data_IF_603355117497
#
_entry.id   IF_603355117497
#
_cell.length_a   1.000
_cell.length_b   1.000
_cell.length_c   1.000
_cell.angle_alpha   90.00
_cell.angle_beta   90.00
_cell.angle_gamma   90.00
#
_symmetry.space_group_name_H-M   'P 1'
#
loop_
_entity.id
_entity.type
_entity.pdbx_description
1 polymer ?
#
# COMPACT_ATOMS: atom_id res chain seq x y z
N UNK A 1 13.70 3.77 44.61
CA UNK A 1 13.68 2.22 44.12
C UNK A 1 12.20 2.04 44.18
N UNK A 2 11.36 2.24 42.56
CA UNK A 2 9.79 1.77 43.31
C UNK A 2 9.76 0.70 42.33
N UNK A 3 8.97 -0.42 42.43
CA UNK A 3 8.57 -1.24 41.88
C UNK A 3 7.51 -1.24 41.83
N UNK A 4 7.22 -1.49 40.25
CA UNK A 4 5.62 -1.54 39.13
C UNK A 4 5.05 -2.70 38.95
N UNK A 5 4.04 -2.96 39.89
CA UNK A 5 3.09 -3.85 39.60
C UNK A 5 2.64 -4.05 37.94
N UNK A 6 2.79 -5.28 37.53
CA UNK A 6 1.96 -5.20 36.27
C UNK A 6 0.75 -6.00 36.08
N UNK A 7 -0.05 -5.66 36.02
CA UNK A 7 -1.37 -6.53 35.92
C UNK A 7 -1.98 -6.64 34.75
N UNK A 8 -1.74 -8.01 33.76
CA UNK A 8 -1.92 -8.38 32.94
C UNK A 8 -3.81 -9.11 32.89
N UNK A 9 -4.88 -8.61 31.89
CA UNK A 9 -6.00 -9.30 31.68
C UNK A 9 -6.11 -9.71 30.63
N UNK A 10 -6.30 -11.26 30.51
CA UNK A 10 -6.40 -12.22 29.56
C UNK A 10 -8.10 -11.63 29.50
N UNK A 11 -8.79 -11.36 28.25
CA UNK A 11 -10.40 -11.54 28.13
C UNK A 11 -10.81 -12.80 26.38
N UNK A 12 -11.40 -13.79 27.49
CA UNK A 12 -11.75 -14.40 26.36
C UNK A 12 -13.67 -14.35 26.62
N UNK A 13 -14.10 -13.87 25.55
CA UNK A 13 -15.63 -13.50 25.36
C UNK A 13 -16.72 -14.44 25.57
N UNK A 14 -17.84 -13.91 26.22
CA UNK A 14 -19.44 -14.56 25.57
C UNK A 14 -20.56 -13.64 25.90
N UNK A 15 -21.46 -13.49 25.02
CA UNK A 15 -22.84 -13.19 24.90
C UNK A 15 -23.53 -12.34 25.55
N UNK A 16 -24.70 -11.97 24.72
CA UNK A 16 -26.16 -11.62 25.53
C UNK A 16 -26.06 -10.04 25.55
N UNK A 17 -27.29 -8.94 25.40
CA UNK A 17 -28.24 -9.89 24.50
C UNK A 17 -29.68 -8.45 24.64
N UNK A 18 -30.04 -8.42 23.49
CA UNK A 18 -31.51 -7.66 23.89
C UNK A 18 -31.32 -6.01 23.42
N UNK A 19 -32.53 -5.73 22.29
CA UNK A 19 -32.87 -4.28 21.57
C UNK A 19 -34.30 -3.55 22.67
N UNK A 20 -34.86 -2.84 22.00
CA UNK A 20 -35.31 -1.38 21.94
C UNK A 20 -36.01 -0.71 22.29
N UNK A 21 -36.01 0.43 22.76
CA UNK A 21 -36.98 1.36 22.37
C UNK A 21 -37.63 1.94 23.72
N UNK A 22 -37.63 3.38 24.14
CA UNK A 22 -38.38 4.16 24.65
C UNK A 22 -37.79 5.89 24.23
N UNK A 23 -38.72 6.87 23.45
CA UNK A 23 -38.38 7.92 23.45
C UNK A 23 -38.84 8.78 24.57
N UNK A 24 -38.06 9.56 24.85
CA UNK A 24 -38.47 11.31 26.02
C UNK A 24 -37.54 12.67 25.10
N UNK A 25 -38.84 13.28 24.21
CA UNK A 25 -37.85 14.49 24.34
C UNK A 25 -38.25 15.17 25.30
N UNK A 26 -37.29 16.11 25.68
CA UNK A 26 -37.12 17.55 26.96
C UNK A 26 -35.87 18.37 26.12
N UNK A 27 -36.66 19.53 26.23
CA UNK A 27 -36.00 20.97 26.05
C UNK A 27 -35.30 21.47 25.66
N UNK A 28 -35.80 22.63 24.71
CA UNK A 28 -35.01 23.50 23.39
C UNK A 28 -33.85 24.04 24.13
N UNK A 29 -32.93 24.19 23.73
CA UNK A 29 -31.62 24.96 23.62
C UNK A 29 -31.53 25.70 22.46
N UNK A 30 -31.70 27.11 22.96
CA UNK A 30 -31.58 28.53 22.19
C UNK A 30 -30.28 28.57 20.89
N UNK A 31 -29.83 27.92 19.78
CA UNK A 31 -29.00 28.13 18.99
C UNK A 31 -28.77 29.75 18.84
N UNK A 32 -27.66 30.03 19.33
CA UNK A 32 -26.98 31.51 18.57
C UNK A 32 -26.34 31.12 17.37
N UNK A 33 -27.15 31.65 16.38
CA UNK A 33 -26.55 31.73 15.24
C UNK A 33 -25.16 32.70 15.04
N UNK A 34 -24.03 31.81 15.16
CA UNK A 34 -22.93 32.85 14.76
C UNK A 34 -22.46 32.46 13.20
N UNK A 35 -22.89 33.55 12.27
CA UNK A 35 -22.36 33.61 10.83
C UNK A 35 -20.57 33.69 10.58
N UNK A 36 -20.91 32.36 10.24
CA UNK A 36 -19.09 32.10 9.97
C UNK A 36 -19.13 32.59 8.68
N UNK A 37 -17.84 33.26 8.55
CA UNK A 37 -17.24 34.02 7.20
C UNK A 37 -17.58 32.90 6.24
N UNK A 38 -17.45 33.25 4.78
CA UNK A 38 -17.31 32.81 3.76
C UNK A 38 -15.71 32.01 3.86
N UNK A 39 -15.00 30.57 3.82
CA UNK A 39 -14.53 29.92 3.57
C UNK A 39 -14.01 30.60 1.74
N UNK A 40 -12.59 31.14 2.17
CA UNK A 40 -11.52 31.36 1.08
C UNK A 40 -11.84 30.36 0.02
N UNK A 41 -11.89 30.65 -1.21
CA UNK A 41 -11.86 29.62 -2.53
C UNK A 41 -10.92 28.50 -2.08
N UNK A 42 -11.03 27.50 -2.09
CA UNK A 42 -9.60 26.35 -1.64
C UNK A 42 -9.56 25.70 -2.96
N UNK A 43 -8.51 26.60 -2.81
CA UNK A 43 -6.94 26.36 -4.35
C UNK A 43 -7.33 24.54 -4.64
N UNK A 44 -7.41 24.23 -5.81
CA UNK A 44 -7.13 22.65 -6.18
C UNK A 44 -5.86 21.92 -5.65
N UNK A 45 -5.75 21.16 -5.26
CA UNK A 45 -4.29 20.63 -4.73
C UNK A 45 -3.36 20.68 -5.59
N UNK A 46 -2.28 20.75 -5.89
CA UNK A 46 -1.07 21.12 -6.93
C UNK A 46 -1.04 19.27 -7.50
N UNK A 47 -0.82 19.28 -8.94
CA UNK A 47 -0.54 17.80 -9.51
C UNK A 47 -0.01 17.27 -8.42
N UNK A 48 -0.03 15.94 -8.80
CA UNK A 48 1.34 14.98 -7.93
C UNK A 48 2.70 15.31 -8.39
N UNK A 49 3.69 15.24 -8.31
CA UNK A 49 5.29 15.59 -8.50
C UNK A 49 5.08 14.55 -9.80
N UNK A 50 6.43 14.23 -11.03
CA UNK A 50 6.18 13.93 -11.58
C UNK A 50 6.85 12.13 -11.06
N UNK A 51 6.13 11.35 -11.38
CA UNK A 51 6.56 9.86 -10.88
C UNK A 51 8.08 10.10 -11.55
N UNK A 52 9.47 9.18 -10.62
CA UNK A 52 10.34 9.04 -10.20
C UNK A 52 10.82 8.24 -11.20
N UNK A 53 11.85 9.19 -12.22
CA UNK A 53 12.01 7.84 -13.55
C UNK A 53 12.41 6.61 -13.17
N UNK A 54 12.15 5.83 -13.89
CA UNK A 54 12.56 4.61 -13.61
C UNK A 54 14.33 4.08 -13.65
N UNK A 55 14.14 2.90 -13.06
CA UNK A 55 15.54 2.51 -13.02
C UNK A 55 16.13 1.58 -14.47
N UNK A 56 16.18 2.00 -15.30
CA UNK A 56 15.70 1.09 -16.68
C UNK A 56 17.48 0.08 -17.07
N UNK A 57 17.12 -1.15 -16.81
CA UNK A 57 17.98 -2.32 -16.72
C UNK A 57 18.64 -2.04 -18.27
N UNK A 58 19.67 -3.06 -18.25
CA UNK A 58 20.24 -3.00 -19.75
C UNK A 58 19.16 -3.70 -21.37
N UNK A 59 18.46 -3.95 -20.57
CA UNK A 59 16.94 -4.74 -21.51
C UNK A 59 15.92 -4.31 -22.16
N UNK A 60 16.18 -2.66 -22.36
CA UNK A 60 15.38 -1.71 -22.91
C UNK A 60 15.95 -1.12 -23.81
N UNK A 61 14.92 -0.36 -24.45
CA UNK A 61 15.29 0.84 -26.10
C UNK A 61 14.62 1.87 -25.98
N UNK A 62 15.14 2.95 -26.19
CA UNK A 62 14.46 4.05 -26.67
C UNK A 62 14.24 4.33 -27.87
N UNK A 63 12.84 4.75 -28.40
CA UNK A 63 12.92 5.09 -29.79
C UNK A 63 13.33 7.07 -29.57
N UNK A 64 14.55 7.11 -30.44
CA UNK A 64 14.99 8.65 -30.42
C UNK A 64 13.77 9.79 -31.19
N UNK A 65 12.96 9.41 -32.07
CA UNK A 65 12.19 9.90 -32.50
C UNK A 65 10.66 10.42 -31.44
N UNK A 66 10.44 9.69 -30.85
CA UNK A 66 9.10 10.02 -30.03
C UNK A 66 9.54 9.06 -28.57
N UNK A 67 10.44 9.33 -27.84
CA UNK A 67 10.90 9.66 -26.55
C UNK A 67 10.30 7.90 -26.05
N UNK A 68 9.91 7.06 -26.52
CA UNK A 68 9.25 6.27 -26.05
C UNK A 68 10.19 4.50 -25.90
N UNK A 69 10.10 4.44 -24.60
CA UNK A 69 10.82 3.07 -24.00
C UNK A 69 10.45 2.04 -24.04
N UNK A 70 10.66 0.60 -24.98
CA UNK A 70 10.48 -0.17 -25.01
C UNK A 70 11.21 -1.47 -24.53
N UNK A 71 10.78 -2.59 -23.97
CA UNK A 71 11.58 -3.71 -23.82
C UNK A 71 12.27 -4.09 -25.10
N UNK A 72 13.38 -4.37 -25.22
CA UNK A 72 14.28 -5.22 -26.26
C UNK A 72 13.73 -5.71 -26.98
N UNK A 73 12.62 -6.74 -26.33
CA UNK A 73 12.02 -7.92 -26.85
C UNK A 73 10.42 -7.38 -27.48
N UNK A 74 10.45 -6.33 -27.52
CA UNK A 74 9.52 -5.47 -28.00
C UNK A 74 9.29 -6.10 -29.05
N UNK A 75 8.21 -6.67 -29.94
CA UNK A 75 7.88 -6.69 -31.58
C UNK A 75 7.53 -5.16 -32.49
N UNK A 76 7.64 -3.82 -31.61
CA UNK A 76 8.05 -3.04 -32.35
C UNK A 76 9.83 -2.24 -32.46
N UNK A 77 10.18 -2.99 -31.68
CA UNK A 77 11.43 -2.91 -31.38
C UNK A 77 12.61 -3.26 -32.97
N UNK A 78 11.94 -4.47 -33.33
CA UNK A 78 12.36 -4.54 -34.71
C UNK A 78 11.75 -3.97 -35.70
N UNK A 79 10.72 -3.24 -35.86
CA UNK A 79 10.70 -1.99 -36.39
C UNK A 79 11.27 -0.77 -36.59
N UNK A 80 12.07 -0.30 -35.30
CA UNK A 80 12.92 1.18 -35.28
C UNK A 80 14.22 0.94 -36.34
N UNK A 81 14.29 1.56 -37.33
CA UNK A 81 15.26 1.77 -38.29
C UNK A 81 16.62 2.09 -37.00
N UNK A 82 17.74 1.17 -38.46
CA UNK A 82 19.12 1.24 -37.38
C UNK A 82 19.67 2.85 -36.87
N UNK A 83 20.22 3.01 -35.86
CA UNK A 83 20.77 4.58 -35.47
C UNK A 83 19.59 5.29 -34.82
N UNK A 84 18.34 5.18 -35.06
CA UNK A 84 16.94 5.53 -34.29
C UNK A 84 16.96 5.00 -32.84
N UNK A 85 17.60 3.87 -32.40
CA UNK A 85 17.75 3.44 -31.21
C UNK A 85 18.36 4.23 -30.06
N UNK A 86 18.21 4.57 -28.92
CA UNK A 86 19.00 4.78 -27.58
C UNK A 86 19.25 3.37 -26.83
N UNK A 87 20.23 3.03 -26.68
CA UNK A 87 20.20 1.74 -25.91
C UNK A 87 21.01 1.80 -24.64
N UNK A 88 21.44 3.50 -24.58
CA UNK A 88 22.10 3.58 -22.86
C UNK A 88 20.53 4.48 -22.66
N UNK A 89 20.43 4.72 -21.47
CA UNK A 89 19.36 5.63 -20.72
C UNK A 89 20.16 6.38 -19.63
N UNK A 90 20.55 7.16 -19.20
CA UNK A 90 21.02 7.78 -18.32
C UNK A 90 20.48 8.02 -17.04
N UNK A 91 20.52 7.69 -16.30
CA UNK A 91 19.69 7.83 -14.65
C UNK A 91 18.95 9.03 -14.93
N UNK A 92 17.35 9.04 -14.82
CA UNK A 92 16.79 10.17 -14.21
C UNK A 92 16.19 10.57 -16.05
N UNK A 93 16.27 9.80 -16.64
CA UNK A 93 15.66 10.22 -17.98
C UNK A 93 14.06 9.98 -17.80
N UNK A 94 13.46 11.08 -17.97
CA UNK A 94 11.92 10.89 -18.18
C UNK A 94 11.64 10.82 -19.26
N UNK A 95 11.03 8.78 -19.36
CA UNK A 95 10.39 8.55 -20.63
C UNK A 95 8.74 7.88 -20.51
N UNK A 96 8.55 7.66 -21.86
CA UNK A 96 7.11 7.01 -21.96
C UNK A 96 7.04 6.00 -21.88
N UNK A 97 6.46 5.07 -21.72
CA UNK A 97 6.12 3.46 -21.54
C UNK A 97 5.72 2.87 -23.10
N UNK A 98 6.25 2.26 -24.05
CA UNK A 98 5.22 2.14 -25.15
C UNK A 98 4.42 0.82 -24.37
N UNK A 99 3.11 1.30 -24.76
CA UNK A 99 2.06 0.35 -24.12
C UNK A 99 1.75 -0.76 -23.96
N UNK A 100 2.71 -1.77 -24.71
CA UNK A 100 2.62 -3.39 -24.69
C UNK A 100 4.11 -3.63 -23.50
N UNK A 101 4.95 -2.87 -23.50
CA UNK A 101 6.02 -2.74 -22.69
C UNK A 101 5.73 -2.56 -21.13
N UNK A 102 5.01 -1.76 -20.64
CA UNK A 102 4.85 -0.73 -19.78
C UNK A 102 4.58 -1.49 -18.79
N UNK A 103 3.75 -2.78 -19.00
CA UNK A 103 3.73 -3.65 -17.18
C UNK A 103 4.69 -4.27 -17.11
N UNK A 104 5.50 -4.92 -17.72
CA UNK A 104 7.16 -5.73 -18.05
C UNK A 104 7.68 -4.95 -17.12
N UNK A 105 8.32 -3.48 -17.61
CA UNK A 105 8.93 -2.49 -17.34
C UNK A 105 8.66 -2.23 -15.59
N UNK A 106 7.31 -1.95 -15.24
CA UNK A 106 7.01 -1.54 -14.09
C UNK A 106 7.24 -2.87 -13.10
N UNK A 107 6.96 -3.93 -13.84
CA UNK A 107 7.29 -5.04 -12.79
C UNK A 107 8.53 -5.20 -12.56
N UNK A 108 9.52 -5.58 -13.94
CA UNK A 108 11.19 -5.09 -13.29
C UNK A 108 11.90 -4.11 -12.72
N UNK A 109 11.00 -2.95 -12.64
CA UNK A 109 11.71 -1.58 -11.23
C UNK A 109 11.36 -2.39 -9.97
N UNK A 110 10.17 -2.82 -9.97
CA UNK A 110 10.06 -3.30 -8.54
C UNK A 110 10.71 -4.34 -8.08
N UNK A 111 11.14 -5.78 -8.50
CA UNK A 111 11.57 -6.47 -8.81
C UNK A 111 13.04 -6.54 -8.32
N UNK A 112 12.78 -6.81 -6.88
CA UNK A 112 14.79 -6.95 -6.13
C UNK A 112 15.75 -8.01 -7.29
N UNK A 113 14.98 -9.24 -7.51
CA UNK A 113 16.10 -10.28 -8.15
C UNK A 113 15.63 -9.77 -9.93
N UNK A 114 16.38 -9.84 -10.80
CA UNK A 114 16.18 -9.72 -12.22
C UNK A 114 15.87 -11.31 -12.70
N UNK A 115 16.13 -12.41 -11.93
CA UNK A 115 15.70 -14.33 -12.22
C UNK A 115 14.37 -13.88 -11.95
N UNK A 116 13.59 -13.27 -11.19
CA UNK A 116 12.92 -13.46 -10.58
C UNK A 116 11.18 -12.95 -11.12
N UNK A 117 12.05 -11.64 -12.35
CA UNK A 117 10.83 -11.07 -13.04
C UNK A 117 10.09 -12.09 -13.97
N UNK A 118 9.97 -12.79 -14.23
CA UNK A 118 9.12 -13.77 -15.33
C UNK A 118 8.09 -14.24 -14.17
N UNK A 119 8.45 -14.68 -13.00
CA UNK A 119 7.71 -14.95 -11.98
C UNK A 119 7.10 -14.30 -11.57
N UNK A 120 7.50 -13.24 -11.13
CA UNK A 120 6.42 -11.88 -10.83
C UNK A 120 4.96 -11.68 -11.81
N UNK A 121 6.20 -11.51 -12.54
CA UNK A 121 4.94 -11.23 -14.06
C UNK A 121 3.91 -12.43 -14.03
N UNK A 122 3.96 -13.16 -14.40
CA UNK A 122 2.91 -14.40 -14.46
C UNK A 122 2.14 -14.48 -13.22
N UNK A 123 2.56 -14.45 -11.70
CA UNK A 123 1.93 -14.42 -10.57
C UNK A 123 1.55 -12.64 -11.13
N UNK A 124 1.51 -12.03 -10.94
CA UNK A 124 1.10 -10.79 -11.30
C UNK A 124 -0.34 -10.69 -12.22
N UNK A 125 -0.30 -11.30 -13.12
CA UNK A 125 -1.09 -11.80 -14.59
C UNK A 125 -2.41 -12.74 -14.30
N UNK A 126 -1.93 -14.09 -13.52
CA UNK A 126 -2.79 -14.70 -12.91
C UNK A 126 -3.67 -14.09 -12.12
N UNK A 127 -3.23 -13.24 -10.76
CA UNK A 127 -3.89 -12.80 -10.04
C UNK A 127 -4.60 -11.71 -10.62
N UNK A 128 -4.53 -11.02 -11.90
CA UNK A 128 -5.71 -10.23 -12.37
C UNK A 128 -5.20 -8.73 -11.58
N UNK A 129 -4.05 -8.58 -11.60
CA UNK A 129 -3.29 -7.61 -10.41
C UNK A 129 -3.49 -6.12 -12.22
N UNK A 130 -4.34 -5.31 -11.76
CA UNK A 130 -4.13 -4.10 -13.27
C UNK A 130 -2.77 -3.72 -12.98
N UNK A 131 -2.35 -3.03 -14.18
CA UNK A 131 -0.64 -2.16 -14.69
C UNK A 131 -1.10 -1.08 -13.54
N UNK A 132 -1.76 -0.21 -13.72
CA UNK A 132 -2.57 0.36 -12.76
C UNK A 132 -1.66 0.52 -11.65
N UNK A 133 -2.16 -0.33 -10.84
CA UNK A 133 -2.36 -0.82 -9.38
C UNK A 133 -0.45 -1.24 -9.03
N UNK A 134 0.17 -2.01 -10.18
CA UNK A 134 1.55 -2.02 -10.19
C UNK A 134 2.33 -0.89 -10.46
N UNK A 135 1.59 0.02 -10.92
CA UNK A 135 2.44 0.95 -11.30
C UNK A 135 2.56 2.19 -9.95
N UNK A 136 1.41 2.11 -9.26
CA UNK A 136 1.08 2.93 -8.22
C UNK A 136 2.01 2.29 -6.69
N UNK A 137 2.18 0.53 -6.71
CA UNK A 137 2.94 0.17 -6.16
C UNK A 137 4.79 0.31 -6.19
N UNK A 138 5.00 -0.07 -7.53
CA UNK A 138 6.46 -0.38 -7.61
C UNK A 138 6.81 1.41 -8.48
N UNK A 139 6.16 2.18 -8.73
CA UNK A 139 6.64 3.68 -9.16
C UNK A 139 6.74 4.26 -8.15
N UNK A 140 5.34 4.91 -7.79
CA UNK A 140 4.76 5.73 -7.02
C UNK A 140 5.07 5.64 -5.85
N UNK A 141 4.76 4.21 -5.09
CA UNK A 141 5.55 3.76 -3.84
C UNK A 141 6.72 3.28 -3.17
N UNK A 142 7.49 3.28 -4.23
CA UNK A 142 8.76 2.54 -4.46
C UNK A 142 9.01 1.08 -3.69
N UNK A 143 7.81 0.49 -4.05
CA UNK A 143 7.92 -0.80 -3.04
C UNK A 143 9.09 -1.80 -4.13
N UNK A 144 9.50 -2.66 -3.16
CA UNK A 144 9.75 -4.09 -3.94
C UNK A 144 9.52 -5.27 -3.59
N UNK A 145 9.55 -6.47 -4.78
CA UNK A 145 9.14 -7.25 -4.54
C UNK A 145 9.61 -8.45 -4.43
N UNK A 146 9.86 -9.42 -3.79
CA UNK A 146 10.95 -11.00 -3.78
C UNK A 146 9.65 -11.76 -3.79
N UNK A 147 10.15 -12.72 -3.95
CA UNK A 147 9.09 -14.10 -4.49
C UNK A 147 9.66 -15.04 -3.85
N UNK A 148 8.61 -15.84 -2.86
CA UNK A 148 9.02 -16.22 -2.01
C UNK A 148 8.26 -18.17 -2.39
N UNK A 149 8.65 -19.30 -1.80
CA UNK A 149 8.00 -20.35 -2.19
C UNK A 149 6.47 -20.52 -2.00
N UNK A 150 6.16 -20.08 -1.01
CA UNK A 150 4.78 -19.87 -0.83
C UNK A 150 4.08 -18.49 -0.53
N UNK A 151 4.46 -17.63 -1.43
CA UNK A 151 3.57 -16.39 -1.53
C UNK A 151 4.60 -15.41 -2.26
N UNK A 152 4.35 -13.99 -2.13
CA UNK A 152 5.13 -12.75 -2.44
C UNK A 152 5.47 -11.98 -0.81
N UNK A 153 6.68 -11.32 -0.62
CA UNK A 153 7.30 -10.18 -0.25
C UNK A 153 7.11 -8.99 -0.63
N UNK A 154 6.67 -7.67 0.16
CA UNK A 154 6.69 -6.84 -0.50
C UNK A 154 7.20 -6.25 0.49
N UNK A 155 8.40 -5.09 0.21
CA UNK A 155 9.25 -4.15 0.79
C UNK A 155 8.60 -2.35 0.14
N UNK A 156 8.63 -1.95 1.57
CA UNK A 156 7.62 -0.64 1.00
C UNK A 156 8.31 0.21 2.41
N UNK A 157 9.16 1.27 1.78
CA UNK A 157 9.61 2.29 3.06
C UNK A 157 10.12 1.06 3.99
N UNK A 158 10.44 1.09 5.34
CA UNK A 158 10.49 0.09 6.40
C UNK A 158 9.27 -1.03 6.28
N UNK A 159 7.99 -0.79 5.93
CA UNK A 159 7.17 -2.07 6.36
C UNK A 159 7.75 -3.33 5.45
N UNK A 160 7.00 -4.38 5.83
CA UNK A 160 7.69 -5.78 5.06
C UNK A 160 6.15 -6.51 4.96
N UNK A 161 5.38 -6.77 4.06
CA UNK A 161 4.42 -7.60 3.94
C UNK A 161 4.80 -8.70 3.12
N UNK A 162 3.97 -9.69 3.75
CA UNK A 162 3.51 -10.90 2.73
C UNK A 162 2.58 -11.26 2.58
N UNK A 163 2.16 -11.50 1.53
CA UNK A 163 1.19 -11.90 1.15
C UNK A 163 1.11 -13.82 0.61
N UNK A 164 0.49 -14.23 1.81
CA UNK A 164 0.94 -15.97 1.30
C UNK A 164 -0.60 -16.68 0.94
N UNK A 165 -0.22 -17.83 0.36
CA UNK A 165 -1.48 -18.75 0.10
C UNK A 165 -2.07 -19.62 0.92
N UNK A 166 -3.04 -19.25 1.69
CA UNK A 166 -3.95 -20.44 2.64
C UNK A 166 -4.55 -21.89 1.96
N UNK A 167 -4.74 -21.55 0.44
CA UNK A 167 -5.40 -22.79 -0.37
C UNK A 167 -5.18 -22.89 -1.55
N UNK A 168 -5.15 -23.51 -2.40
CA UNK A 168 -4.69 -24.17 -4.35
C UNK A 168 -6.63 -23.00 -4.54
N UNK A 169 -7.71 -22.85 -4.12
CA UNK A 169 -8.37 -22.09 -4.24
C UNK A 169 -8.67 -20.32 -4.11
N UNK A 170 -6.93 -19.83 -3.90
CA UNK A 170 -6.74 -18.58 -4.55
C UNK A 170 -6.96 -17.65 -3.21
N UNK A 171 -7.28 -18.12 -1.82
CA UNK A 171 -6.93 -17.49 -0.56
C UNK A 171 -5.74 -17.01 -0.57
N UNK A 172 -5.60 -15.39 0.11
CA UNK A 172 -4.15 -15.18 0.15
C UNK A 172 -4.39 -14.61 1.80
N UNK A 173 -3.39 -14.28 2.50
CA UNK A 173 -3.39 -13.83 3.61
C UNK A 173 -2.42 -12.45 3.30
N UNK A 174 -2.52 -11.63 4.12
CA UNK A 174 -2.01 -10.23 3.93
C UNK A 174 -1.02 -10.23 5.83
N UNK A 175 0.27 -10.14 5.35
CA UNK A 175 0.56 -10.51 7.23
C UNK A 175 1.84 -9.03 6.24
N UNK A 176 1.86 -8.32 8.20
CA UNK A 176 2.98 -7.23 8.09
C UNK A 176 4.05 -7.80 9.53
N UNK A 177 4.85 -7.14 9.27
CA UNK A 177 5.97 -6.97 10.22
C UNK A 177 5.37 -6.76 11.70
N UNK A 178 6.55 -7.58 12.42
CA UNK A 178 6.11 -7.22 13.82
C UNK A 178 6.60 -5.66 13.77
N UNK A 179 6.34 -4.91 14.98
CA UNK A 179 6.62 -3.77 15.45
C UNK A 179 6.35 -3.80 17.31
N UNK A 180 7.49 -2.51 18.14
CA UNK A 180 6.74 -2.13 19.10
C UNK A 180 6.98 -0.67 19.18
N UNK A 181 5.77 -0.25 19.75
CA UNK A 181 5.98 1.14 19.66
C UNK A 181 6.68 1.80 21.20
N UNK A 182 7.39 2.64 20.91
CA UNK A 182 7.76 3.27 22.26
C UNK A 182 7.04 4.57 22.93
N UNK A 183 7.52 4.67 23.89
CA UNK A 183 6.83 6.04 24.85
C UNK A 183 6.96 7.57 23.58
N UNK A 184 7.76 7.38 22.78
CA UNK A 184 8.06 8.69 22.11
C UNK A 184 7.47 8.45 21.13
N UNK A 185 6.67 6.90 20.29
CA UNK A 185 5.86 7.28 19.25
C UNK A 185 6.91 6.70 17.73
N UNK A 186 8.00 6.29 18.42
CA UNK A 186 8.87 5.80 17.61
C UNK A 186 8.37 4.15 17.14
N UNK A 187 9.10 3.58 16.15
CA UNK A 187 8.57 1.71 16.26
C UNK A 187 9.70 1.34 16.01
N UNK A 188 9.79 -0.10 16.48
CA UNK A 188 10.87 -0.71 16.65
C UNK A 188 10.66 -1.95 16.24
N UNK A 189 10.92 -2.45 14.80
CA UNK A 189 10.71 -3.57 14.42
C UNK A 189 11.04 -5.19 14.91
N UNK A 190 10.28 -6.20 15.00
CA UNK A 190 10.40 -7.04 16.05
C UNK A 190 10.71 -8.52 15.01
N UNK A 191 10.97 -9.40 15.52
CA UNK A 191 10.73 -10.81 14.72
C UNK A 191 9.02 -11.16 14.63
N UNK A 192 8.93 -11.58 13.38
CA UNK A 192 7.66 -12.14 13.01
C UNK A 192 7.09 -11.41 12.10
N UNK A 193 5.34 -12.04 12.11
CA UNK A 193 4.59 -11.16 11.18
C UNK A 193 3.41 -11.91 12.41
N UNK A 194 2.15 -10.73 11.56
CA UNK A 194 0.71 -10.71 12.32
C UNK A 194 -0.01 -10.55 10.98
N UNK A 195 -1.23 -11.53 11.07
CA UNK A 195 -2.25 -11.19 9.91
C UNK A 195 -3.36 -9.64 9.91
N UNK A 196 -3.41 -9.06 8.66
CA UNK A 196 -3.94 -7.81 8.80
C UNK A 196 -6.09 -8.93 8.64
N UNK A 197 -5.91 -9.59 8.78
CA UNK A 197 -7.37 -10.06 8.15
C UNK A 197 -8.14 -9.22 7.42
N UNK A 198 -7.53 -8.80 6.48
CA UNK A 198 -8.55 -8.24 5.19
C UNK A 198 -9.25 -9.01 4.47
N UNK A 199 -10.75 -7.85 4.02
CA UNK A 199 -11.49 -8.81 3.19
C UNK A 199 -12.11 -8.02 1.67
N UNK A 200 -11.76 -8.69 0.54
CA UNK A 200 -11.77 -10.07 0.39
C UNK A 200 -10.17 -10.34 0.33
N UNK A 201 -10.09 -11.45 0.89
CA UNK A 201 -8.19 -12.43 0.64
C UNK A 201 -7.82 -12.42 -0.53
N UNK A 202 -8.08 -11.13 -1.30
CA UNK A 202 -7.17 -11.50 -2.78
C UNK A 202 -5.81 -10.74 -2.69
N UNK A 203 -4.99 -10.86 -3.61
CA UNK A 203 -4.05 -10.19 -3.58
C UNK A 203 -3.95 -8.91 -4.22
N UNK A 204 -4.75 -8.68 -5.11
CA UNK A 204 -5.27 -7.17 -5.73
C UNK A 204 -5.74 -6.54 -4.16
N UNK A 205 -6.50 -7.21 -3.26
CA UNK A 205 -7.21 -6.39 -1.71
C UNK A 205 -5.94 -5.78 -0.92
N UNK A 206 -4.72 -7.06 -1.28
CA UNK A 206 -4.17 -6.84 -0.08
C UNK A 206 -2.69 -5.91 -0.53
N UNK A 207 -2.46 -5.82 -1.74
CA UNK A 207 -1.81 -4.85 -2.65
C UNK A 207 -2.57 -3.24 -2.19
N UNK A 208 -4.00 -2.62 -2.06
CA UNK A 208 -4.82 -1.66 -2.17
C UNK A 208 -4.75 -1.60 -0.81
N UNK A 209 -4.45 -2.27 0.42
CA UNK A 209 -4.94 -1.93 1.84
C UNK A 209 -3.37 -1.37 1.97
N UNK A 210 -2.03 -2.66 1.62
CA UNK A 210 -0.45 -2.06 1.71
C UNK A 210 -0.44 -0.54 1.54
N UNK A 211 -1.03 -0.37 0.49
CA UNK A 211 -0.73 0.99 -0.52
C UNK A 211 -1.41 2.13 0.44
N UNK A 212 -2.53 1.94 1.28
CA UNK A 212 -2.90 2.81 1.89
C UNK A 212 -3.40 2.82 3.12
N UNK A 213 -1.75 1.56 3.79
CA UNK A 213 -1.22 1.32 5.02
C UNK A 213 -0.61 2.52 5.47
N UNK A 214 -0.93 3.75 6.57
CA UNK A 214 -0.49 4.92 6.90
C UNK A 214 0.34 4.55 8.29
N UNK A 215 0.78 4.08 9.16
CA UNK A 215 1.45 4.23 10.54
C UNK A 215 0.39 4.63 11.54
N UNK A 216 0.98 6.29 11.07
CA UNK A 216 0.56 7.28 12.00
C UNK A 216 -1.08 7.84 12.23
N UNK A 217 -1.80 7.24 10.76
CA UNK A 217 -3.17 7.55 10.74
C UNK A 217 -4.08 6.03 11.43
N UNK A 218 -3.23 4.82 11.37
CA UNK A 218 -3.96 3.90 11.92
C UNK A 218 -3.64 4.04 13.32
N UNK A 219 -2.65 4.22 14.20
CA UNK A 219 -2.81 4.51 15.75
C UNK A 219 -3.78 5.66 16.12
N UNK A 220 -4.03 7.26 15.38
CA UNK A 220 -5.04 7.96 15.49
C UNK A 220 -6.28 7.00 15.98
N UNK A 221 -6.82 6.60 14.95
CA UNK A 221 -7.98 5.61 14.73
C UNK A 221 -8.01 4.43 16.19
N UNK A 222 -6.99 3.79 16.26
CA UNK A 222 -6.90 3.16 17.15
C UNK A 222 -7.00 3.82 18.70
N UNK A 223 -6.23 4.73 18.59
CA UNK A 223 -6.22 5.50 20.10
C UNK A 223 -7.79 6.51 20.36
N UNK A 224 -8.26 6.85 19.30
CA UNK A 224 -9.75 7.67 19.31
C UNK A 224 -10.36 6.05 19.82
N UNK A 225 -10.88 5.23 18.89
CA UNK A 225 -11.29 3.89 19.64
C UNK A 225 -10.89 3.54 21.08
N UNK A 226 -9.72 3.71 21.21
CA UNK A 226 -9.32 3.38 23.18
C UNK A 226 -9.94 4.51 23.86
N UNK A 227 -10.25 5.87 23.60
CA UNK A 227 -10.28 6.54 24.59
C UNK A 227 -12.36 6.62 24.10
N UNK A 228 -12.40 6.55 23.15
CA UNK A 228 -14.17 6.60 23.41
C UNK A 228 -14.71 5.55 24.33
N UNK A 229 -13.80 4.26 24.28
CA UNK A 229 -14.43 3.55 24.88
C UNK A 229 -14.16 3.44 26.69
N UNK A 230 -12.56 4.26 26.49
CA UNK A 230 -12.58 4.80 28.39
C UNK A 230 -13.70 6.02 28.71
N UNK A 231 -14.36 6.46 27.92
CA UNK A 231 -15.49 7.47 28.29
C UNK A 231 -16.37 7.17 28.26
N UNK A 232 -17.03 5.99 27.55
CA UNK A 232 -18.15 5.31 28.03
C UNK A 232 -17.98 4.49 28.72
N UNK A 233 -17.06 4.10 29.53
CA UNK A 233 -16.80 3.52 31.04
C UNK A 233 -16.73 4.36 31.81
N UNK A 234 -16.59 5.61 32.03
CA UNK A 234 -16.41 6.57 33.23
C UNK A 234 -17.75 7.40 33.26
N UNK A 235 -18.33 7.15 32.23
CA UNK A 235 -19.73 7.81 32.09
C UNK A 235 -21.13 7.17 32.55
N UNK A 236 -20.65 5.76 33.38
CA UNK A 236 -21.89 5.22 33.91
C UNK A 236 -21.45 4.58 35.90
#
# INVERSE_FOLDING_TARGET
>A
MEEKHYRYFLINPRNAGRKPGQKQRSAGKRILWQEKKPDSPVLPPPPPPPSPPIKVTRNFVITKSSGILHDRECFYVRRIRHGRQINKIEPDTEVRFCKWCRRKAVIRNGVKDVSDCEICEKFFDEKQVSTSLLTRLFVEKRAQAKMLPVGIRIYCGDDRWRIRWKSTEGASVLEHNNYVRTLAGERYFTKGYHEQHIRPNTVTSALRYLMAYDYTAHHREAMKKKVSHEYEKSAL
#
